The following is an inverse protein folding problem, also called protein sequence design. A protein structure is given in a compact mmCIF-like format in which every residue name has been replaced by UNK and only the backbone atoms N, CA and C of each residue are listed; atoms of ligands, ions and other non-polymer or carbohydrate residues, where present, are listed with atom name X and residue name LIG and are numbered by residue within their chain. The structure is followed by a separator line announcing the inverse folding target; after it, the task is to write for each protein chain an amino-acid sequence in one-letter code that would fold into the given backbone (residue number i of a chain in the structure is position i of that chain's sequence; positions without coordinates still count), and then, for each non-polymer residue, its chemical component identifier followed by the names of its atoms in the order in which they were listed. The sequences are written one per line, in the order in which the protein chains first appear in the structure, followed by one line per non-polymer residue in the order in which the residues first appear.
data_IF_426405914908
#
_entry.id   IF_426405914908
#
_cell.length_a   1.000
_cell.length_b   1.000
_cell.length_c   1.000
_cell.angle_alpha   90.00
_cell.angle_beta   90.00
_cell.angle_gamma   90.00
#
_symmetry.space_group_name_H-M   'P 1'
#
loop_
_entity.id
_entity.type
_entity.pdbx_description
1 polymer ?
#
# COMPACT_ATOMS: atom_id res chain seq x y z
N UNK A 1 16.83 -24.45 -5.70
CA UNK A 1 15.55 -24.39 -5.40
C UNK A 1 15.55 -22.87 -5.55
N UNK A 2 15.09 -21.61 -6.37
CA UNK A 2 14.97 -20.44 -5.76
C UNK A 2 13.66 -20.06 -5.18
N UNK A 3 13.59 -20.16 -3.60
CA UNK A 3 12.32 -20.22 -2.97
C UNK A 3 11.94 -18.36 -3.04
N UNK A 4 11.09 -17.85 -4.16
CA UNK A 4 11.30 -16.69 -4.26
C UNK A 4 10.16 -16.13 -3.26
N UNK A 5 10.08 -15.90 -1.98
CA UNK A 5 9.64 -15.14 -1.06
C UNK A 5 8.83 -13.94 -1.54
N UNK A 6 8.43 -13.45 -2.79
CA UNK A 6 7.90 -12.62 -3.38
C UNK A 6 6.75 -12.43 -2.32
N UNK A 7 7.59 -11.25 -1.14
CA UNK A 7 6.17 -11.23 -0.13
C UNK A 7 6.58 -9.90 0.70
N UNK A 8 7.06 -8.53 -0.10
CA UNK A 8 7.42 -8.06 0.65
C UNK A 8 6.37 -7.11 1.51
N UNK A 9 6.18 -7.32 2.64
CA UNK A 9 5.01 -6.51 3.52
C UNK A 9 4.47 -5.62 3.37
N UNK A 10 3.17 -5.16 3.12
CA UNK A 10 2.34 -4.27 2.57
C UNK A 10 3.32 -3.00 3.28
N UNK A 11 3.69 -2.85 4.86
CA UNK A 11 4.31 -1.95 5.00
C UNK A 11 5.67 -1.12 3.97
N UNK A 12 6.48 -2.74 3.58
CA UNK A 12 7.72 -1.92 2.91
C UNK A 12 6.76 -1.31 1.64
N UNK A 13 6.37 -1.89 1.44
CA UNK A 13 5.47 -1.33 -0.13
C UNK A 13 5.26 0.11 -0.06
N UNK A 14 4.57 0.25 1.14
CA UNK A 14 4.04 1.96 1.22
C UNK A 14 4.99 2.83 1.49
N UNK A 15 6.50 2.53 2.57
CA UNK A 15 7.48 3.09 2.18
C UNK A 15 8.80 2.93 1.28
N UNK A 16 8.29 2.31 0.47
CA UNK A 16 9.30 2.54 -0.72
C UNK A 16 8.32 3.18 -1.93
N UNK A 17 7.01 3.36 -2.00
CA UNK A 17 6.07 4.35 -2.69
C UNK A 17 6.63 5.82 -2.07
N UNK A 18 6.46 6.28 -0.96
CA UNK A 18 6.85 7.25 0.01
C UNK A 18 8.84 7.80 -0.66
N UNK A 19 9.26 6.53 -0.59
CA UNK A 19 10.65 6.89 -0.79
C UNK A 19 10.97 7.37 -2.46
N UNK A 20 9.82 6.90 -3.31
CA UNK A 20 10.20 7.22 -4.70
C UNK A 20 9.37 8.40 -4.79
N UNK A 21 8.45 8.89 -4.43
CA UNK A 21 7.64 10.61 -4.38
C UNK A 21 8.81 11.24 -3.43
N UNK A 22 9.35 10.80 -2.34
CA UNK A 22 10.42 11.77 -2.04
C UNK A 22 11.15 11.91 -2.72
N UNK A 23 11.70 11.04 -3.85
CA UNK A 23 12.96 11.04 -4.98
C UNK A 23 12.81 11.95 -5.84
N UNK A 24 11.47 11.90 -6.10
CA UNK A 24 11.32 13.09 -7.54
C UNK A 24 10.88 12.17 -8.82
N UNK A 25 11.07 10.58 -9.05
CA UNK A 25 10.76 9.63 -9.35
C UNK A 25 9.72 9.18 -9.97
N UNK A 26 8.53 9.18 -8.86
CA UNK A 26 7.18 9.49 -9.21
C UNK A 26 6.29 10.75 -8.21
N UNK A 27 5.63 11.59 -8.81
CA UNK A 27 4.69 12.77 -8.66
C UNK A 27 3.36 12.11 -7.34
N UNK A 28 2.96 11.23 -7.94
CA UNK A 28 1.76 10.60 -6.52
C UNK A 28 1.87 9.38 -6.86
N UNK A 29 1.26 8.33 -6.00
CA UNK A 29 0.82 7.03 -5.84
C UNK A 29 -0.21 7.27 -5.39
N UNK A 30 -1.77 6.27 -5.71
CA UNK A 30 -2.97 5.94 -4.96
C UNK A 30 -3.21 4.33 -5.27
N UNK A 31 -3.57 4.33 -4.00
CA UNK A 31 -3.59 3.26 -3.32
C UNK A 31 -5.37 2.48 -3.75
N UNK A 32 -5.62 1.31 -4.07
CA UNK A 32 -6.75 0.85 -4.78
C UNK A 32 -7.23 -0.56 -3.85
N UNK A 33 -8.12 -0.33 -3.55
CA UNK A 33 -8.59 -1.21 -2.01
C UNK A 33 -9.77 -2.42 -3.03
N UNK A 34 -9.89 -3.28 -2.74
CA UNK A 34 -10.69 -4.35 -3.96
C UNK A 34 -11.40 -4.59 -2.49
N UNK A 35 -12.90 -4.72 -2.68
CA UNK A 35 -13.75 -6.47 -1.88
C UNK A 35 -13.15 -6.84 -1.67
N UNK A 36 -12.87 -7.84 -0.53
CA UNK A 36 -12.54 -9.47 -0.73
C UNK A 36 -14.38 -9.73 -0.49
N UNK A 37 -14.04 -11.30 -1.78
CA UNK A 37 -15.06 -11.84 -1.90
C UNK A 37 -15.53 -12.89 -0.79
N UNK A 38 -14.73 -12.91 0.07
CA UNK A 38 -14.59 -14.08 0.96
C UNK A 38 -15.18 -13.76 2.27
N UNK A 39 -14.32 -12.13 2.58
CA UNK A 39 -14.77 -12.21 4.12
C UNK A 39 -15.52 -10.70 4.11
N UNK A 40 -16.09 -10.15 2.90
CA UNK A 40 -16.50 -8.99 2.47
C UNK A 40 -16.17 -7.72 3.04
N UNK A 41 -15.02 -7.44 3.41
CA UNK A 41 -14.21 -6.47 4.33
C UNK A 41 -13.75 -6.04 3.28
N UNK A 42 -13.08 -4.20 3.21
CA UNK A 42 -12.66 -3.88 2.14
C UNK A 42 -11.93 -3.04 2.91
N UNK A 43 -10.75 -2.06 2.35
CA UNK A 43 -9.98 -1.07 2.66
C UNK A 43 -8.76 -1.43 3.35
N UNK A 44 -7.82 -0.62 3.87
CA UNK A 44 -6.47 -0.86 4.69
C UNK A 44 -7.27 -1.11 5.80
N UNK A 45 -6.07 -2.18 6.29
CA UNK A 45 -6.47 -2.20 7.92
C UNK A 45 -6.06 -1.26 9.08
N UNK A 46 -6.96 -0.76 9.78
CA UNK A 46 -6.32 0.40 10.65
C UNK A 46 -4.46 0.70 10.84
N UNK A 47 -4.17 -0.06 11.01
CA UNK A 47 -2.38 -0.18 11.13
C UNK A 47 -1.73 0.30 9.32
N UNK A 48 -2.51 -0.15 8.77
CA UNK A 48 -2.18 0.42 6.97
C UNK A 48 -2.65 1.75 6.75
N UNK A 49 -3.56 1.94 7.05
CA UNK A 49 -4.81 3.53 7.33
C UNK A 49 -4.04 4.22 7.64
N UNK A 50 -3.58 4.34 8.71
CA UNK A 50 -2.54 5.18 9.53
C UNK A 50 -0.75 5.40 8.93
N UNK A 51 -0.61 4.31 8.49
CA UNK A 51 0.70 4.70 7.65
C UNK A 51 0.77 5.12 6.31
N UNK A 52 -0.16 4.96 5.34
CA UNK A 52 -0.80 5.71 4.36
C UNK A 52 -1.30 7.04 4.55
N UNK A 53 -1.79 7.47 5.70
CA UNK A 53 -1.83 8.90 6.08
C UNK A 53 -0.79 9.33 6.21
N UNK A 54 0.36 8.66 7.61
CA UNK A 54 1.50 9.37 7.98
C UNK A 54 2.34 9.74 6.19
N UNK A 55 2.52 8.94 5.43
CA UNK A 55 3.16 9.05 4.26
C UNK A 55 2.29 9.92 2.93
N UNK A 56 1.05 10.58 3.71
CA UNK A 56 0.36 11.59 2.40
C UNK A 56 0.29 10.71 1.02
N UNK A 57 -0.20 9.29 1.13
CA UNK A 57 -0.63 8.48 0.27
C UNK A 57 -2.00 8.12 0.20
N UNK A 58 -2.99 8.71 -0.90
CA UNK A 58 -4.20 8.76 -0.97
C UNK A 58 -4.38 7.31 -1.38
N UNK A 59 -5.64 6.89 -0.91
CA UNK A 59 -6.19 5.69 -0.78
C UNK A 59 -8.05 5.36 -1.54
N UNK A 60 -8.32 4.78 -2.27
CA UNK A 60 -9.99 4.56 -2.21
C UNK A 60 -9.90 3.27 -2.76
N UNK A 61 -11.52 2.68 -2.17
CA UNK A 61 -12.50 1.64 -2.85
C UNK A 61 -12.86 1.60 -4.05
N UNK A 62 -12.64 0.28 -4.46
CA UNK A 62 -13.13 0.21 -6.37
C UNK A 62 -14.27 -1.24 -5.90
#
# INVERSE_FOLDING_TARGET
MKVGRTGKSVSNQVLNDAALIKSGVLKSVEWVFLKSPITGKSGPTPSLKKLLFDNNIPWRLK
#
